data_IF_962478636685
#
_entry.id   IF_962478636685
#
_cell.length_a   1.000
_cell.length_b   1.000
_cell.length_c   1.000
_cell.angle_alpha   90.00
_cell.angle_beta   90.00
_cell.angle_gamma   90.00
#
_symmetry.space_group_name_H-M   'P 1'
#
loop_
_entity.id
_entity.type
_entity.pdbx_description
1 polymer ?
#
# COMPACT_ATOMS: atom_id res chain seq x y z
N UNK A 1 -10.35 -4.69 -35.51
CA UNK A 1 -9.35 -3.59 -35.11
C UNK A 1 -10.46 -3.05 -33.27
N UNK A 2 -9.83 -4.23 -32.56
CA UNK A 2 -10.72 -4.60 -31.04
C UNK A 2 -9.72 -3.32 -30.44
N UNK A 3 -10.98 -2.21 -30.10
CA UNK A 3 -10.15 -0.87 -28.57
C UNK A 3 -9.45 -1.23 -28.16
N UNK A 4 -8.11 -0.18 -27.72
CA UNK A 4 -7.03 -0.43 -26.71
C UNK A 4 -7.80 0.61 -25.35
N UNK A 5 -8.64 0.60 -25.58
CA UNK A 5 -9.45 1.57 -23.99
C UNK A 5 -9.85 0.60 -22.85
N UNK A 6 -10.16 -0.67 -23.22
CA UNK A 6 -10.57 -1.80 -22.28
C UNK A 6 -9.68 -2.10 -21.75
N UNK A 7 -8.58 -2.97 -22.12
CA UNK A 7 -7.24 -3.14 -21.77
C UNK A 7 -6.93 -2.29 -20.72
N UNK A 8 -7.19 -1.10 -20.64
CA UNK A 8 -6.30 -0.19 -19.25
C UNK A 8 -7.84 -0.10 -18.42
N UNK A 9 -8.71 -0.35 -18.51
CA UNK A 9 -9.62 -0.32 -17.29
C UNK A 9 -9.60 -1.26 -16.50
N UNK A 10 -9.17 -2.79 -16.69
CA UNK A 10 -9.02 -3.93 -16.38
C UNK A 10 -7.96 -4.05 -15.81
N UNK A 11 -6.90 -2.95 -15.68
CA UNK A 11 -6.07 -2.86 -14.71
C UNK A 11 -6.18 -1.98 -13.70
N UNK A 12 -6.99 -1.20 -13.32
CA UNK A 12 -7.40 -0.35 -12.91
C UNK A 12 -7.91 -0.96 -11.28
N UNK A 13 -9.07 -2.54 -11.41
CA UNK A 13 -9.26 -3.11 -10.02
C UNK A 13 -8.68 -4.08 -9.73
N UNK A 14 -7.20 -4.51 -10.77
CA UNK A 14 -6.56 -5.98 -10.62
C UNK A 14 -4.98 -5.13 -9.39
N UNK A 15 -4.80 -5.56 -8.30
CA UNK A 15 -4.14 -5.63 -7.01
C UNK A 15 -2.39 -6.11 -7.71
N UNK A 16 -1.84 -5.15 -8.33
CA UNK A 16 -0.03 -5.33 -9.09
C UNK A 16 1.05 -5.55 -7.52
N UNK A 17 1.82 -6.26 -7.37
CA UNK A 17 2.50 -7.28 -6.98
C UNK A 17 3.70 -6.12 -6.79
N UNK A 18 4.34 -4.98 -6.05
CA UNK A 18 5.97 -4.80 -6.05
C UNK A 18 6.68 -5.54 -6.02
N UNK A 19 7.84 -4.96 -6.43
CA UNK A 19 9.03 -6.04 -6.50
C UNK A 19 9.85 -6.57 -5.60
N UNK A 20 10.61 -7.51 -6.00
CA UNK A 20 11.14 -8.11 -4.87
C UNK A 20 12.88 -7.49 -4.28
N UNK A 21 13.19 -7.05 -3.54
CA UNK A 21 14.56 -7.55 -2.61
C UNK A 21 15.69 -6.77 -1.92
N UNK A 22 16.34 -6.91 -1.37
CA UNK A 22 17.21 -6.01 -0.23
C UNK A 22 17.23 -5.95 0.96
N UNK A 23 18.06 -6.60 1.94
CA UNK A 23 18.04 -6.48 3.35
C UNK A 23 18.19 -5.97 4.46
N UNK A 24 17.18 -5.19 5.04
CA UNK A 24 17.20 -4.45 6.06
C UNK A 24 15.64 -4.18 6.36
N UNK A 25 15.23 -4.46 7.79
CA UNK A 25 13.77 -4.52 8.16
C UNK A 25 13.15 -3.27 7.50
N UNK A 26 12.64 -3.27 6.99
CA UNK A 26 11.85 -1.76 6.06
C UNK A 26 10.69 -3.02 5.50
N UNK A 27 9.46 -2.22 6.13
CA UNK A 27 8.23 -2.91 5.99
C UNK A 27 7.89 -2.08 4.54
N UNK A 28 7.67 -3.47 3.73
CA UNK A 28 7.20 -3.27 2.26
C UNK A 28 6.22 -3.01 1.66
N UNK A 29 5.84 -2.23 0.77
CA UNK A 29 4.69 -2.59 0.67
C UNK A 29 4.45 -3.78 -0.78
N UNK A 30 3.44 -4.82 -0.22
CA UNK A 30 3.32 -6.31 -1.01
C UNK A 30 2.27 -5.56 -2.22
N UNK A 31 1.42 -5.02 -2.22
CA UNK A 31 0.75 -4.85 -3.28
C UNK A 31 -0.09 -3.31 -3.24
N UNK A 32 -0.18 -2.13 -3.93
CA UNK A 32 -0.98 -1.04 -3.44
C UNK A 32 -1.85 -0.44 -4.88
N UNK A 33 -3.04 0.23 -4.44
CA UNK A 33 -3.26 0.36 -5.07
C UNK A 33 -3.97 2.00 -5.29
N UNK A 34 -4.97 3.14 -5.54
CA UNK A 34 -5.55 4.71 -5.03
C UNK A 34 -6.22 4.15 -3.95
N UNK A 35 -6.60 3.24 -3.21
CA UNK A 35 -7.65 3.16 -2.25
C UNK A 35 -7.08 2.70 -0.73
N UNK A 36 -5.88 1.38 -1.22
CA UNK A 36 -5.32 1.33 0.02
C UNK A 36 -4.16 0.22 -0.54
N UNK A 37 -3.19 -0.55 0.51
CA UNK A 37 -2.57 -0.87 0.43
C UNK A 37 -2.13 -2.07 1.19
N UNK A 38 -1.56 -3.49 0.99
CA UNK A 38 -1.08 -4.44 1.85
C UNK A 38 0.88 -4.16 1.96
N UNK A 39 0.95 -4.37 3.34
CA UNK A 39 2.64 -4.32 3.69
C UNK A 39 2.81 -5.22 4.13
N UNK A 40 3.98 -5.40 4.68
CA UNK A 40 5.00 -6.48 5.48
C UNK A 40 4.51 -5.80 6.86
N UNK A 41 4.16 -7.12 7.72
CA UNK A 41 4.37 -6.68 9.25
C UNK A 41 5.29 -6.91 9.89
N UNK A 42 5.68 -6.39 10.35
CA UNK A 42 7.26 -6.54 11.07
C UNK A 42 7.02 -7.44 12.65
N UNK A 43 5.92 -7.17 13.48
CA UNK A 43 5.50 -7.69 14.81
C UNK A 43 3.77 -8.11 14.38
N UNK A 44 3.56 -8.87 14.78
CA UNK A 44 2.16 -8.65 15.89
C UNK A 44 1.14 -7.93 15.96
N UNK A 45 2.08 -6.91 16.53
CA UNK A 45 1.88 -5.25 17.43
C UNK A 45 1.70 -4.04 16.45
N UNK A 46 1.01 -4.50 14.95
CA UNK A 46 1.25 -3.23 13.99
C UNK A 46 -0.03 -2.65 14.18
N UNK A 47 -1.39 -3.14 15.27
CA UNK A 47 -2.20 -1.89 15.50
C UNK A 47 -3.72 -3.69 15.02
N UNK A 48 -4.59 -2.91 15.47
CA UNK A 48 -6.09 -3.50 15.43
C UNK A 48 -6.55 -3.28 14.61
N UNK A 49 -7.79 -4.23 14.22
CA UNK A 49 -8.77 -4.25 12.61
C UNK A 49 -9.67 -3.04 13.39
N UNK A 50 -9.81 -1.63 12.08
CA UNK A 50 -10.64 -0.60 12.55
C UNK A 50 -9.76 0.41 13.31
N UNK A 51 -8.34 0.41 13.73
CA UNK A 51 -7.72 1.36 14.05
C UNK A 51 -6.83 2.15 13.18
N UNK A 52 -7.29 3.74 13.05
CA UNK A 52 -6.21 5.01 12.28
C UNK A 52 -4.82 4.78 12.83
N UNK A 53 -4.76 4.93 11.37
CA UNK A 53 -2.69 4.93 11.62
C UNK A 53 -2.45 6.43 10.04
N UNK A 54 -1.39 6.49 10.75
CA UNK A 54 -0.41 7.78 9.51
C UNK A 54 0.57 6.34 9.26
N UNK A 55 0.42 6.47 7.31
CA UNK A 55 1.02 5.94 6.78
C UNK A 55 2.51 6.87 6.19
N UNK A 56 3.54 7.16 6.16
CA UNK A 56 4.98 7.52 5.71
C UNK A 56 5.05 6.77 4.21
N UNK A 57 4.78 6.74 3.66
CA UNK A 57 6.01 5.91 2.53
C UNK A 57 7.14 7.03 1.90
N UNK A 58 7.73 7.83 2.68
CA UNK A 58 9.13 8.73 2.48
C UNK A 58 8.59 9.83 1.27
N UNK A 59 7.77 9.55 0.40
CA UNK A 59 7.63 10.68 -0.62
C UNK A 59 5.65 10.87 -0.33
N UNK A 60 5.39 10.07 0.54
CA UNK A 60 3.85 10.44 0.35
C UNK A 60 3.74 10.01 1.55
N UNK A 61 2.59 11.16 2.54
CA UNK A 61 1.98 10.50 3.97
C UNK A 61 1.04 10.44 3.51
N UNK A 62 0.15 9.43 4.19
CA UNK A 62 -1.50 9.61 4.25
C UNK A 62 -2.18 8.65 5.36
N UNK A 63 -3.66 9.06 5.63
CA UNK A 63 -4.13 8.39 6.74
C UNK A 63 -4.57 7.02 6.63
N UNK A 64 -4.97 6.17 7.31
CA UNK A 64 -5.18 4.57 6.64
C UNK A 64 -5.92 4.25 7.67
N UNK A 65 -7.05 3.43 7.42
CA UNK A 65 -7.45 2.22 8.82
C UNK A 65 -7.24 0.95 8.12
N UNK A 66 -6.36 -0.03 9.08
CA UNK A 66 -6.30 -0.96 9.18
C UNK A 66 -7.71 -2.34 9.07
N UNK A 67 -7.74 -2.74 8.15
CA UNK A 67 -8.83 -3.64 7.64
C UNK A 67 -8.94 -4.84 8.24
N UNK A 68 -7.71 -5.58 7.83
CA UNK A 68 -7.30 -6.74 8.50
C UNK A 68 -5.54 -6.88 9.00
N UNK A 69 -5.26 -7.94 9.36
CA UNK A 69 -3.50 -8.13 10.24
C UNK A 69 -4.08 -9.60 10.34
N UNK A 70 -2.35 -10.21 9.50
CA UNK A 70 -1.96 -11.16 9.99
C UNK A 70 -1.21 -11.33 10.52
N UNK A 71 -0.21 -12.46 10.16
CA UNK A 71 1.30 -12.51 10.89
C UNK A 71 2.30 -12.28 10.08
N UNK A 72 1.88 -11.64 8.90
CA UNK A 72 2.83 -10.96 8.21
C UNK A 72 2.93 -10.12 7.48
N UNK A 73 1.26 -10.09 7.50
CA UNK A 73 0.71 -8.43 6.78
C UNK A 73 -0.43 -7.72 7.34
N UNK A 74 -0.74 -6.14 6.72
CA UNK A 74 -1.68 -5.38 7.22
C UNK A 74 -2.04 -5.39 5.87
N UNK A 75 -3.31 -5.32 5.37
CA UNK A 75 -4.63 -5.14 4.66
C UNK A 75 -4.89 -3.58 5.70
N UNK A 76 -4.33 -2.22 4.59
CA UNK A 76 -4.83 -0.69 4.72
C UNK A 76 -5.60 -0.40 3.56
N UNK A 77 -7.08 0.39 4.26
CA UNK A 77 -7.76 1.18 3.37
C UNK A 77 -7.20 2.73 3.78
N UNK A 78 -6.78 3.45 2.53
CA UNK A 78 -6.81 5.00 2.72
C UNK A 78 -7.66 5.75 3.13
N UNK A 79 -7.75 6.66 4.44
CA UNK A 79 -9.06 7.56 3.86
C UNK A 79 -9.41 8.76 3.55
N UNK A 80 -8.41 8.81 2.23
CA UNK A 80 -8.69 9.35 1.00
C UNK A 80 -8.08 8.51 -0.07
N UNK A 81 -8.49 8.54 -1.15
CA UNK A 81 -7.80 8.18 -2.38
C UNK A 81 -6.39 8.67 -3.08
N UNK A 82 -5.40 7.92 -2.81
CA UNK A 82 -4.22 8.58 -3.29
C UNK A 82 -4.27 8.84 -5.10
N UNK A 83 -3.61 10.12 -5.37
CA UNK A 83 -3.58 10.20 -6.74
C UNK A 83 -2.78 9.42 -7.39
N UNK A 84 -3.23 8.80 -9.13
CA UNK A 84 -2.87 7.95 -9.92
C UNK A 84 -0.86 8.11 -9.35
N UNK A 85 -0.33 9.49 -10.04
CA UNK A 85 0.95 9.71 -9.79
C UNK A 85 1.66 9.13 -8.78
N UNK A 86 1.11 9.82 -7.25
CA UNK A 86 1.62 9.10 -6.22
C UNK A 86 1.56 7.39 -5.91
N UNK A 87 0.53 6.79 -6.60
CA UNK A 87 0.78 5.35 -6.94
C UNK A 87 1.98 4.81 -8.13
N UNK A 88 2.01 5.69 -8.87
CA UNK A 88 2.76 5.16 -10.14
C UNK A 88 4.42 5.47 -9.05
N UNK A 89 4.12 6.59 -8.85
CA UNK A 89 5.93 6.90 -8.01
C UNK A 89 6.09 6.30 -6.97
N UNK A 90 4.85 5.15 -5.78
CA UNK A 90 5.59 4.51 -4.85
C UNK A 90 5.63 2.86 -5.62
N UNK A 91 4.89 2.84 -6.54
CA UNK A 91 5.63 1.38 -7.29
C UNK A 91 6.77 1.48 -7.88
N UNK A 92 7.33 3.09 -8.23
CA UNK A 92 8.75 3.32 -9.59
C UNK A 92 10.14 3.21 -7.98
N UNK A 93 9.85 4.06 -7.10
CA UNK A 93 10.41 4.19 -6.28
C UNK A 93 10.22 4.37 -4.87
N UNK A 94 10.30 2.49 -3.97
CA UNK A 94 9.91 1.86 -3.00
C UNK A 94 10.90 1.92 -1.83
N UNK A 95 10.47 2.89 -1.18
CA UNK A 95 11.20 3.87 0.08
C UNK A 95 10.29 3.51 1.34
N UNK A 96 11.40 2.81 2.27
CA UNK A 96 10.89 2.34 4.17
C UNK A 96 9.53 2.69 4.66
N UNK A 97 8.79 1.65 4.83
CA UNK A 97 7.47 2.72 5.27
C UNK A 97 7.80 2.80 6.47
N UNK A 98 6.82 3.74 7.08
CA UNK A 98 6.37 3.76 8.55
C UNK A 98 5.23 4.11 9.21
N UNK A 99 5.20 3.25 10.11
CA UNK A 99 3.33 3.57 10.52
C UNK A 99 3.49 4.03 11.88
N UNK A 100 2.69 5.32 12.28
CA UNK A 100 2.51 5.91 13.55
C UNK A 100 0.80 6.02 14.07
N UNK A 101 0.77 5.71 15.31
CA UNK A 101 -0.73 5.50 15.85
C UNK A 101 -1.27 7.21 16.02
N UNK A 102 -2.76 6.63 15.18
CA UNK A 102 -3.01 7.78 15.55
C UNK A 102 -4.38 7.99 16.79
#
# INVERSE_FOLDING_TARGET
MLSQEVAVDNRRVQRMQAGAASSGRVQRIFDISRYGCQIESGDLADGANGQFVEIDFGSVVTRAIIRWSDRARLGLEFARPLGSREVDTLLAEPAPIRLRRL
#
